data_IF_679793502913
#
_entry.id   IF_679793502913
#
_cell.length_a   1.000
_cell.length_b   1.000
_cell.length_c   1.000
_cell.angle_alpha   90.00
_cell.angle_beta   90.00
_cell.angle_gamma   90.00
#
_symmetry.space_group_name_H-M   'P 1'
#
loop_
_entity.id
_entity.type
_entity.pdbx_description
1 polymer ?
#
# COMPACT_ATOMS: atom_id res chain seq x y z
N UNK A 1 -14.46 -7.81 -3.76
CA UNK A 1 -14.54 -5.99 -4.04
C UNK A 1 -15.23 -5.46 -4.86
N UNK A 2 -15.95 -4.68 -4.42
CA UNK A 2 -17.78 -3.65 -5.61
C UNK A 2 -16.53 -3.39 -6.26
N UNK A 3 -17.52 -2.36 -7.19
CA UNK A 3 -17.21 -1.20 -8.33
C UNK A 3 -16.78 0.07 -7.49
N UNK A 4 -17.41 0.62 -6.33
CA UNK A 4 -16.85 1.09 -5.42
C UNK A 4 -15.27 1.40 -4.72
N UNK A 5 -15.07 0.00 -4.72
CA UNK A 5 -13.67 -0.22 -4.01
C UNK A 5 -12.98 -0.37 -4.90
N UNK A 6 -13.32 -0.50 -5.72
CA UNK A 6 -12.05 -0.44 -7.51
C UNK A 6 -11.85 0.86 -7.76
N UNK A 7 -13.11 1.81 -7.93
CA UNK A 7 -12.54 3.14 -8.56
C UNK A 7 -12.32 4.10 -7.30
N UNK A 8 -12.33 3.97 -6.30
CA UNK A 8 -11.64 4.45 -4.98
C UNK A 8 -9.74 3.71 -4.81
N UNK A 9 -9.97 2.63 -5.51
CA UNK A 9 -8.45 1.75 -5.21
C UNK A 9 -7.52 2.25 -6.60
N UNK A 10 -7.97 2.67 -7.41
CA UNK A 10 -7.39 3.00 -8.72
C UNK A 10 -7.12 4.64 -8.34
N UNK A 11 -7.52 5.74 -7.81
CA UNK A 11 -7.30 6.91 -7.11
C UNK A 11 -5.67 7.39 -6.19
N UNK A 12 -6.04 5.74 -5.12
CA UNK A 12 -5.06 5.59 -3.82
C UNK A 12 -3.62 4.97 -4.66
N UNK A 13 -3.88 4.42 -5.47
CA UNK A 13 -2.89 3.47 -6.57
C UNK A 13 -1.86 5.07 -7.22
N UNK A 14 -2.28 5.94 -8.40
CA UNK A 14 -1.93 6.78 -8.29
C UNK A 14 -1.25 7.26 -8.00
N UNK A 15 -2.29 8.04 -6.28
CA UNK A 15 -1.41 9.22 -5.52
C UNK A 15 -0.72 8.33 -4.86
N UNK A 16 -0.35 6.93 -4.80
CA UNK A 16 0.85 6.35 -3.92
C UNK A 16 2.01 6.39 -5.19
N UNK A 17 1.77 5.85 -6.10
CA UNK A 17 2.86 5.53 -7.03
C UNK A 17 3.61 7.15 -7.47
N UNK A 18 2.68 7.59 -7.57
CA UNK A 18 3.25 9.55 -8.14
C UNK A 18 4.15 9.72 -6.92
N UNK A 19 3.88 9.65 -5.77
CA UNK A 19 4.60 10.32 -4.53
C UNK A 19 5.95 9.39 -4.01
N UNK A 20 5.87 8.11 -4.61
CA UNK A 20 6.88 7.34 -4.00
C UNK A 20 8.11 7.00 -4.88
N UNK A 21 7.45 7.26 -6.66
CA UNK A 21 8.41 7.74 -7.94
C UNK A 21 9.30 8.18 -7.45
N UNK A 22 10.34 7.65 -7.77
CA UNK A 22 12.12 8.02 -8.07
C UNK A 22 12.28 8.12 -7.00
N UNK A 23 11.47 7.33 -5.75
CA UNK A 23 12.62 7.59 -4.47
C UNK A 23 13.62 7.01 -3.83
N UNK A 24 14.69 7.66 -4.24
CA UNK A 24 16.16 7.01 -3.97
C UNK A 24 16.26 6.55 -2.38
N UNK A 25 16.61 5.46 -2.56
CA UNK A 25 17.07 4.59 -1.57
C UNK A 25 15.34 4.29 -1.20
N UNK A 26 14.60 3.61 -0.78
CA UNK A 26 13.22 3.93 -0.28
C UNK A 26 13.12 3.22 0.96
N UNK A 27 13.77 3.52 2.15
CA UNK A 27 14.04 3.09 3.30
C UNK A 27 12.19 2.47 3.92
N UNK A 28 12.07 1.67 4.82
CA UNK A 28 10.74 1.52 5.88
C UNK A 28 10.66 3.06 6.15
N UNK A 29 11.81 3.85 6.79
CA UNK A 29 11.08 5.15 7.32
C UNK A 29 10.75 6.06 6.52
N UNK A 30 12.09 6.12 5.43
CA UNK A 30 11.26 7.10 4.56
C UNK A 30 9.93 6.97 3.62
N UNK A 31 9.72 5.63 3.40
CA UNK A 31 8.05 5.30 2.96
C UNK A 31 6.94 5.51 3.71
N UNK A 32 7.14 5.12 4.74
CA UNK A 32 6.10 5.33 5.95
C UNK A 32 5.88 7.45 6.50
N UNK A 33 6.96 7.86 6.30
CA UNK A 33 7.02 9.17 6.38
C UNK A 33 5.80 10.19 5.16
N UNK A 34 6.24 9.21 3.97
CA UNK A 34 5.35 9.57 2.92
C UNK A 34 4.14 9.23 2.94
N UNK A 35 3.81 8.01 3.24
CA UNK A 35 2.48 7.66 3.28
C UNK A 35 1.64 8.15 4.46
N UNK A 36 1.98 8.81 5.54
CA UNK A 36 1.97 9.22 6.58
C UNK A 36 1.59 10.95 6.54
N UNK A 37 2.11 11.76 5.22
CA UNK A 37 2.47 13.12 4.88
C UNK A 37 1.04 12.61 3.48
N UNK A 38 1.10 11.46 3.04
CA UNK A 38 -0.44 11.36 2.20
C UNK A 38 -1.99 11.60 3.04
N UNK A 39 -1.69 11.31 4.51
CA UNK A 39 -2.89 10.96 5.27
C UNK A 39 -3.67 9.62 5.65
N UNK A 40 -2.38 9.02 5.48
CA UNK A 40 -2.36 6.72 5.91
C UNK A 40 -1.82 7.41 7.21
N UNK A 41 -2.84 6.76 8.21
CA UNK A 41 -2.22 6.64 9.44
C UNK A 41 -1.57 5.34 9.75
N UNK A 42 -0.73 5.91 10.96
CA UNK A 42 0.45 4.02 11.04
C UNK A 42 -0.64 2.99 11.36
N UNK A 43 -1.73 2.92 11.70
CA UNK A 43 -2.44 1.66 12.33
C UNK A 43 -2.85 1.08 10.96
N UNK A 44 -2.84 1.64 9.68
CA UNK A 44 -3.36 1.46 8.69
C UNK A 44 -2.06 0.96 7.27
N UNK A 45 -0.86 1.15 7.89
CA UNK A 45 0.77 0.35 7.59
C UNK A 45 0.75 -0.45 7.56
N UNK A 46 0.78 -1.48 7.21
CA UNK A 46 0.94 -3.32 7.57
C UNK A 46 2.32 -3.54 6.93
N UNK A 47 3.12 -4.36 7.73
CA UNK A 47 4.21 -5.41 6.75
C UNK A 47 5.12 -4.35 6.02
N UNK A 48 5.29 -2.94 6.74
CA UNK A 48 6.50 -2.19 5.72
C UNK A 48 8.19 -2.48 6.62
N UNK A 49 8.51 -3.33 5.58
CA UNK A 49 9.36 -4.52 5.47
C UNK A 49 10.45 -4.22 3.81
N UNK A 50 11.97 -3.83 4.88
CA UNK A 50 12.61 -3.91 3.49
C UNK A 50 13.54 -5.04 2.62
N UNK A 51 13.37 -5.40 1.33
CA UNK A 51 14.47 -6.36 1.43
C UNK A 51 15.28 -5.74 0.11
N UNK A 52 16.35 -5.90 0.20
CA UNK A 52 17.20 -5.41 -0.40
C UNK A 52 17.18 -4.26 -0.56
N UNK A 53 17.32 -3.29 -2.29
CA UNK A 53 16.76 -2.25 -2.65
C UNK A 53 14.92 -2.16 -2.82
N UNK A 54 14.23 -2.59 -2.09
CA UNK A 54 12.90 -2.45 -2.34
C UNK A 54 12.47 -2.77 -0.99
N UNK A 55 11.39 -1.84 -0.64
CA UNK A 55 10.13 -1.57 0.34
C UNK A 55 9.30 -2.40 0.18
N UNK A 56 8.67 -3.19 0.85
CA UNK A 56 7.29 -3.54 0.89
C UNK A 56 6.21 -3.06 1.98
N UNK A 57 4.91 -2.92 1.79
CA UNK A 57 4.13 -2.33 2.25
C UNK A 57 2.49 -2.81 2.09
N UNK A 58 1.85 -2.82 2.74
CA UNK A 58 0.31 -3.06 2.61
C UNK A 58 -0.09 -1.62 3.00
N UNK A 59 -1.65 -1.50 2.86
CA UNK A 59 -2.78 -0.20 2.92
C UNK A 59 -3.95 -0.98 2.99
N UNK A 60 -4.46 -1.00 4.75
CA UNK A 60 -5.32 -1.44 5.06
C UNK A 60 -6.79 -0.26 4.60
N UNK A 61 -7.15 -0.18 3.50
CA UNK A 61 -8.46 0.77 3.18
C UNK A 61 -9.49 0.56 3.32
N UNK A 62 -10.02 -0.56 4.30
CA UNK A 62 -11.37 -1.04 4.87
C UNK A 62 -12.06 0.32 5.77
N UNK A 63 -11.77 1.43 5.44
CA UNK A 63 -12.34 2.43 6.26
C UNK A 63 -13.96 2.76 6.30
N UNK A 64 -14.60 2.03 4.98
CA UNK A 64 -16.28 2.73 4.65
C UNK A 64 -16.45 1.27 4.73
N UNK A 65 -15.96 0.15 5.57
CA UNK A 65 -17.01 -1.85 5.36
C UNK A 65 -16.63 -2.93 4.11
N UNK A 66 -15.15 -1.26 3.47
CA UNK A 66 -15.14 -2.18 2.29
C UNK A 66 -14.21 -3.51 2.19
N UNK A 67 -13.53 -4.43 1.03
CA UNK A 67 -12.47 -5.28 1.15
C UNK A 67 -10.96 -4.23 0.62
N UNK A 68 -11.02 -3.60 0.58
CA UNK A 68 -10.11 -2.46 0.14
C UNK A 68 -8.66 -2.70 0.54
N UNK A 69 -7.97 -3.43 -0.07
CA UNK A 69 -6.73 -2.90 0.55
C UNK A 69 -5.43 -2.30 -0.73
N UNK A 70 -4.37 -2.23 -0.83
CA UNK A 70 -3.03 -2.22 -1.39
C UNK A 70 -1.91 -2.50 -1.32
N UNK A 71 -1.34 -3.44 -1.86
CA UNK A 71 0.11 -3.76 -2.03
C UNK A 71 1.16 -3.35 -2.82
N UNK A 72 1.62 -2.62 -2.21
CA UNK A 72 2.87 -1.51 -2.38
C UNK A 72 4.23 -1.84 -2.67
N UNK A 73 4.94 -1.76 -3.35
CA UNK A 73 6.37 -2.20 -3.67
C UNK A 73 6.92 -0.86 -4.37
N UNK A 74 8.20 -0.01 -3.67
CA UNK A 74 9.12 0.97 -3.63
C UNK A 74 10.33 0.61 -3.71
N UNK A 75 11.13 0.80 -4.97
CA UNK A 75 12.21 0.64 -5.69
C UNK A 75 12.73 2.11 -6.20
N UNK A 76 14.02 2.16 -6.24
CA UNK A 76 14.47 3.83 -6.88
C UNK A 76 13.86 4.22 -7.90
N UNK A 77 13.90 3.58 -8.91
CA UNK A 77 13.20 3.67 -10.01
C UNK A 77 11.80 3.00 -10.82
N UNK A 78 11.12 2.66 -9.62
CA UNK A 78 9.89 1.77 -9.52
C UNK A 78 9.05 1.45 -8.73
N UNK A 79 7.83 2.16 -8.67
CA UNK A 79 7.06 1.44 -7.69
C UNK A 79 5.81 1.18 -8.52
N UNK A 80 4.95 0.21 -7.58
CA UNK A 80 4.25 -0.52 -8.20
C UNK A 80 3.38 -0.44 -7.01
N UNK A 81 2.10 -0.59 -7.37
CA UNK A 81 0.67 -0.70 -5.98
C UNK A 81 -0.29 -1.22 -7.16
N UNK A 82 -0.79 -1.95 -6.19
CA UNK A 82 -2.05 -2.94 -6.64
C UNK A 82 -3.19 -3.38 -5.97
N UNK A 83 -4.02 -3.23 -5.99
CA UNK A 83 -5.11 -3.45 -5.10
C UNK A 83 -5.02 -4.59 -4.57
N UNK A 84 -5.26 -4.93 -3.60
CA UNK A 84 -5.83 -6.65 -3.14
C UNK A 84 -7.32 -6.20 -1.94
N UNK A 85 -7.81 -7.50 -2.05
CA UNK A 85 -8.80 -8.17 -1.09
C UNK A 85 -8.86 -8.56 0.46
N UNK A 86 -8.87 -7.88 1.21
CA UNK A 86 -9.11 -7.84 2.80
C UNK A 86 -10.04 -8.45 3.25
N UNK A 87 -10.29 -9.64 4.05
CA UNK A 87 -11.56 -9.31 4.89
C UNK A 87 -12.58 -8.62 5.19
N UNK A 88 -13.76 -8.16 5.42
CA UNK A 88 -14.31 -6.96 5.74
C UNK A 88 -14.20 -6.84 7.59
N UNK A 89 -14.04 -7.88 8.16
CA UNK A 89 -14.17 -8.17 9.58
C UNK A 89 -12.43 -8.15 10.35
N UNK A 90 -12.41 -8.15 11.10
CA UNK A 90 -11.06 -9.18 12.04
C UNK A 90 -9.80 -8.03 11.32
N UNK A 91 -8.68 -8.56 12.56
CA UNK A 91 -7.19 -7.84 12.05
C UNK A 91 -6.94 -7.94 11.04
N UNK A 92 -6.24 -7.07 10.36
CA UNK A 92 -5.42 -7.03 8.65
C UNK A 92 -4.74 -7.88 8.79
N UNK A 93 -5.10 -8.69 7.77
CA UNK A 93 -3.63 -10.16 7.67
C UNK A 93 -3.49 -9.59 6.10
N UNK A 94 -2.25 -9.62 5.56
CA UNK A 94 -1.70 -9.25 4.27
C UNK A 94 -2.07 -10.38 3.36
N UNK A 95 -2.69 -10.65 2.14
CA UNK A 95 -2.59 -11.36 1.54
C UNK A 95 -1.24 -12.17 1.32
N UNK A 96 -1.23 -13.51 1.12
CA UNK A 96 -0.31 -14.00 0.71
C UNK A 96 0.26 -13.50 -0.96
N UNK A 97 1.51 -12.76 -0.42
CA UNK A 97 2.00 -11.71 -2.01
C UNK A 97 2.57 -12.93 -2.75
N UNK A 98 1.30 -12.75 -3.93
CA UNK A 98 1.30 -14.20 -5.07
C UNK A 98 2.75 -13.61 -5.82
N UNK A 99 3.28 -14.40 -5.49
CA UNK A 99 4.58 -14.95 -6.35
C UNK A 99 4.43 -14.72 -8.07
N UNK A 100 4.84 -13.80 -8.43
CA UNK A 100 5.28 -13.67 -9.57
C UNK A 100 6.05 -14.62 -10.05
#
# INVERSE_FOLDING_TARGET
MNARDWCAGNLHEERIARALWDLADPTPAKVRKILNDLGYIDERIHDLKQSGTTTRFFLDLRDQGGRLCLDGSAAAHQTVVDKCAAPVTGPFTPPEATKA
#
